data_IF_527921071170
#
_entry.id   IF_527921071170
#
_cell.length_a   1.000
_cell.length_b   1.000
_cell.length_c   1.000
_cell.angle_alpha   90.00
_cell.angle_beta   90.00
_cell.angle_gamma   90.00
#
_symmetry.space_group_name_H-M   'P 1'
#
loop_
_entity.id
_entity.type
_entity.pdbx_description
1 polymer ?
#
# COMPACT_ATOMS: atom_id res chain seq x y z
N UNK A 1 38.26 23.03 -1.97
CA UNK A 1 36.99 22.75 -2.67
C UNK A 1 36.58 21.09 -2.12
N UNK A 2 36.37 21.12 -0.92
CA UNK A 2 35.48 19.70 -0.58
C UNK A 2 34.37 19.79 0.29
N UNK A 3 33.09 20.66 0.29
CA UNK A 3 32.27 21.22 1.03
C UNK A 3 31.02 20.48 0.46
N UNK A 4 31.02 20.56 -0.26
CA UNK A 4 29.45 19.90 -1.31
C UNK A 4 29.23 19.00 -1.12
N UNK A 5 30.04 18.00 -1.97
CA UNK A 5 29.56 16.06 -1.45
C UNK A 5 29.24 15.45 -0.57
N UNK A 6 29.99 15.85 0.56
CA UNK A 6 29.98 15.38 2.12
C UNK A 6 28.23 15.75 2.35
N UNK A 7 28.06 16.95 2.00
CA UNK A 7 26.74 17.53 2.48
C UNK A 7 25.45 16.98 1.85
N UNK A 8 25.44 16.78 0.56
CA UNK A 8 24.40 15.95 -0.28
C UNK A 8 24.62 14.40 -0.18
N UNK A 9 25.84 13.57 0.57
CA UNK A 9 25.57 12.25 1.25
C UNK A 9 24.91 12.28 2.54
N UNK A 10 25.43 13.52 3.32
CA UNK A 10 24.74 13.29 4.62
C UNK A 10 23.14 13.54 4.27
N UNK A 11 22.82 14.02 3.50
CA UNK A 11 21.34 14.65 3.12
C UNK A 11 20.59 13.26 2.37
N UNK A 12 21.20 12.53 1.68
CA UNK A 12 21.18 11.41 1.15
C UNK A 12 20.36 10.42 2.22
N UNK A 13 21.26 9.90 3.34
CA UNK A 13 20.72 9.11 4.19
C UNK A 13 19.38 9.41 5.09
N UNK A 14 18.98 10.59 4.31
CA UNK A 14 17.60 10.94 5.02
C UNK A 14 16.28 10.37 4.43
N UNK A 15 16.59 10.30 2.46
CA UNK A 15 15.59 9.81 1.92
C UNK A 15 15.77 8.43 1.67
N UNK A 16 14.72 7.84 1.66
CA UNK A 16 14.44 6.61 1.27
C UNK A 16 14.64 6.02 0.01
N UNK A 17 15.28 5.00 -0.34
CA UNK A 17 15.67 4.46 -1.96
C UNK A 17 14.10 4.21 -2.39
N UNK A 18 14.09 4.40 -3.33
CA UNK A 18 13.11 3.70 -4.40
C UNK A 18 12.57 2.57 -4.12
N UNK A 19 13.57 1.39 -3.89
CA UNK A 19 13.34 0.15 -3.48
C UNK A 19 12.01 -0.25 -2.28
N UNK A 20 13.24 0.76 -1.36
CA UNK A 20 12.83 0.64 0.07
C UNK A 20 11.11 1.66 -0.11
N UNK A 21 10.99 2.51 -0.59
CA UNK A 21 9.80 3.32 -0.63
C UNK A 21 8.57 2.22 -1.27
N UNK A 22 8.95 1.95 -2.38
CA UNK A 22 8.32 0.47 -2.89
C UNK A 22 7.61 -0.38 -2.41
N UNK A 23 8.91 -0.88 -1.45
CA UNK A 23 8.37 -2.28 -0.78
C UNK A 23 7.69 -2.29 0.51
N UNK A 24 7.85 -1.18 1.35
CA UNK A 24 6.86 -0.63 2.49
C UNK A 24 5.58 -0.53 2.29
N UNK A 25 5.35 0.65 0.83
CA UNK A 25 4.01 0.96 0.38
C UNK A 25 3.23 -0.58 -0.34
N UNK A 26 3.79 -1.46 -1.23
CA UNK A 26 3.66 -2.99 -1.63
C UNK A 26 2.92 -3.79 -0.62
N UNK A 27 4.06 -4.10 0.48
CA UNK A 27 4.07 -4.80 1.81
C UNK A 27 2.60 -4.40 2.67
N UNK A 28 2.91 -2.89 3.20
CA UNK A 28 1.17 -2.31 3.37
C UNK A 28 -0.08 -2.91 2.85
N UNK A 29 0.08 -2.68 1.29
CA UNK A 29 -1.06 -2.71 0.38
C UNK A 29 -1.67 -4.16 0.43
N UNK A 30 -0.49 -5.05 0.39
CA UNK A 30 -1.13 -6.38 0.58
C UNK A 30 -1.24 -6.94 1.96
N UNK A 31 -1.04 -6.58 2.89
CA UNK A 31 -1.83 -6.82 4.12
C UNK A 31 -2.98 -6.37 4.13
N UNK A 32 -3.43 -5.23 3.67
CA UNK A 32 -4.86 -4.76 4.17
C UNK A 32 -6.07 -5.18 2.64
N UNK A 33 -5.27 -5.44 1.87
CA UNK A 33 -5.96 -6.20 0.40
C UNK A 33 -5.35 -7.41 -0.25
N UNK A 34 -5.82 -8.47 0.29
CA UNK A 34 -5.59 -10.20 -0.03
C UNK A 34 -5.94 -10.11 -1.43
N UNK A 35 -4.82 -11.10 -2.44
CA UNK A 35 -5.27 -10.90 -3.93
C UNK A 35 -6.38 -11.35 -4.09
N UNK A 36 -7.05 -10.62 -5.05
CA UNK A 36 -8.23 -10.86 -5.80
C UNK A 36 -8.37 -12.37 -5.92
N UNK A 37 -9.39 -13.36 -6.22
CA UNK A 37 -9.25 -14.59 -6.71
C UNK A 37 -9.56 -14.39 -8.10
N UNK A 38 -9.00 -14.95 -8.91
CA UNK A 38 -8.99 -14.95 -10.54
C UNK A 38 -9.84 -15.12 -11.17
N UNK A 39 -11.14 -15.56 -10.76
CA UNK A 39 -12.99 -15.82 -11.47
C UNK A 39 -13.79 -14.95 -10.23
N UNK A 40 -14.58 -14.15 -10.95
CA UNK A 40 -15.74 -13.66 -10.43
C UNK A 40 -16.59 -14.08 -8.86
N UNK A 41 -16.49 -15.46 -9.22
CA UNK A 41 -16.97 -16.59 -8.80
C UNK A 41 -16.95 -16.95 -7.07
N UNK A 42 -15.36 -16.96 -7.37
CA UNK A 42 -14.54 -17.36 -6.21
C UNK A 42 -14.36 -16.04 -5.27
N UNK A 43 -14.43 -15.20 -5.69
CA UNK A 43 -14.69 -13.61 -5.07
C UNK A 43 -16.03 -13.86 -3.89
N UNK A 44 -15.58 -14.12 -2.37
CA UNK A 44 -16.69 -14.00 -1.76
C UNK A 44 -16.98 -12.45 -1.47
N UNK A 45 -17.88 -11.94 -2.08
CA UNK A 45 -18.50 -10.49 -1.65
C UNK A 45 -19.85 -10.98 -0.25
N UNK A 46 -18.97 -10.74 0.50
CA UNK A 46 -19.46 -10.95 1.53
C UNK A 46 -20.45 -9.34 1.57
N UNK A 47 -21.56 -8.94 1.38
CA UNK A 47 -21.95 -7.60 1.71
C UNK A 47 -21.25 -6.51 2.63
N UNK A 48 -20.55 -5.87 2.33
CA UNK A 48 -20.13 -5.30 3.78
C UNK A 48 -21.47 -4.97 4.69
N UNK A 49 -20.85 -5.36 5.60
CA UNK A 49 -22.23 -5.10 6.65
C UNK A 49 -22.14 -3.61 7.46
N UNK A 50 -22.31 -2.86 6.22
CA UNK A 50 -22.57 -1.50 6.33
C UNK A 50 -23.19 -0.92 5.14
N UNK A 51 -24.31 -1.65 4.59
CA UNK A 51 -25.02 -1.39 3.56
C UNK A 51 -26.30 -2.20 4.04
N UNK A 52 -26.75 -1.73 4.99
CA UNK A 52 -28.30 -2.34 5.42
C UNK A 52 -29.37 -1.30 4.88
N UNK A 53 -29.89 -2.42 3.83
CA UNK A 53 -30.87 -2.45 3.04
C UNK A 53 -32.45 -2.38 4.24
N UNK A 54 -33.04 -1.24 4.48
CA UNK A 54 -34.39 -1.25 5.18
C UNK A 54 -35.35 -1.67 4.52
N UNK A 55 -35.67 -2.90 3.82
CA UNK A 55 -36.77 -3.36 2.85
C UNK A 55 -38.10 -3.49 4.14
N UNK A 56 -38.09 -2.43 4.00
CA UNK A 56 -39.91 -2.39 4.34
C UNK A 56 -40.75 -3.20 3.19
N UNK A 57 -41.68 -4.31 2.65
CA UNK A 57 -43.02 -4.83 2.66
C UNK A 57 -43.98 -4.11 3.12
#
# INVERSE_FOLDING_TARGET
LASNATTILDTAAYFLSWDQARNSMYYSRLKKYPRLPARRQDLRLTPNRQQNPVRNF
#
